data_IF_067074962842
#
_entry.id   IF_067074962842
#
_cell.length_a   1.000
_cell.length_b   1.000
_cell.length_c   1.000
_cell.angle_alpha   90.00
_cell.angle_beta   90.00
_cell.angle_gamma   90.00
#
_symmetry.space_group_name_H-M   'P 1'
#
loop_
_entity.id
_entity.type
_entity.pdbx_description
1 polymer ?
#
# COMPACT_ATOMS: atom_id res chain seq x y z
N UNK A 1 68.24 36.28 -5.22
CA UNK A 1 67.59 35.06 -5.43
C UNK A 1 67.10 34.78 -4.06
N UNK A 2 65.89 34.10 -3.96
CA UNK A 2 65.32 33.82 -2.68
C UNK A 2 65.68 32.25 -2.61
N UNK A 3 66.02 31.83 -1.92
CA UNK A 3 66.20 30.21 -1.59
C UNK A 3 64.89 29.24 -1.68
N UNK A 4 64.60 28.76 -2.46
CA UNK A 4 63.17 27.99 -2.93
C UNK A 4 63.46 26.48 -1.93
N UNK A 5 64.14 26.44 -1.28
CA UNK A 5 64.29 25.45 -0.43
C UNK A 5 64.40 25.76 1.25
N UNK A 6 63.21 25.22 1.64
CA UNK A 6 62.40 25.10 2.85
C UNK A 6 61.19 25.41 2.75
N UNK A 7 60.56 24.60 2.10
CA UNK A 7 58.64 23.81 2.73
C UNK A 7 59.42 22.94 3.70
N UNK A 8 59.29 22.62 4.81
CA UNK A 8 59.37 21.40 5.84
C UNK A 8 58.72 20.55 5.62
N UNK A 9 59.57 18.87 4.62
CA UNK A 9 58.56 17.88 5.15
C UNK A 9 57.74 17.88 5.99
N UNK A 10 57.18 18.33 7.03
CA UNK A 10 56.37 18.45 8.19
C UNK A 10 55.08 19.19 7.57
N UNK A 11 55.26 19.79 6.71
CA UNK A 11 53.85 20.60 6.07
C UNK A 11 53.25 20.01 4.73
N UNK A 12 53.87 19.18 4.40
CA UNK A 12 53.95 18.35 3.25
C UNK A 12 52.95 17.23 3.92
N UNK A 13 53.66 16.60 5.29
CA UNK A 13 53.08 15.53 5.33
C UNK A 13 51.56 15.30 6.18
N UNK A 14 51.48 17.06 6.54
CA UNK A 14 50.30 17.29 7.53
C UNK A 14 49.27 17.46 6.73
N UNK A 15 49.32 18.04 5.61
CA UNK A 15 48.29 18.59 4.18
C UNK A 15 48.16 17.15 3.41
N UNK A 16 49.37 16.25 3.51
CA UNK A 16 48.87 14.94 2.66
C UNK A 16 47.62 14.08 3.59
N UNK A 17 47.89 14.02 5.24
CA UNK A 17 47.43 13.35 5.78
C UNK A 17 45.71 13.96 6.21
N UNK A 18 46.17 14.98 6.15
CA UNK A 18 44.45 15.90 6.17
C UNK A 18 43.80 15.93 5.31
N UNK A 19 44.57 15.45 3.88
CA UNK A 19 43.58 15.26 2.88
C UNK A 19 43.36 14.16 2.08
N UNK A 20 44.37 13.03 3.13
CA UNK A 20 43.72 11.26 3.28
C UNK A 20 42.75 11.27 4.06
N UNK A 21 42.16 12.14 5.12
CA UNK A 21 41.29 11.93 6.25
C UNK A 21 40.01 12.66 5.43
N UNK A 22 40.14 13.45 4.61
CA UNK A 22 38.91 13.91 4.34
C UNK A 22 38.33 12.74 3.30
N UNK A 23 39.53 12.55 2.47
CA UNK A 23 39.09 11.61 0.92
C UNK A 23 38.33 10.07 1.94
N UNK A 24 39.18 9.22 2.82
CA UNK A 24 38.43 8.43 3.30
C UNK A 24 37.31 8.76 4.52
N UNK A 25 37.01 9.52 4.33
CA UNK A 25 36.11 10.78 5.45
C UNK A 25 34.78 10.50 4.34
N UNK A 26 34.93 10.78 2.97
CA UNK A 26 33.93 10.97 1.74
C UNK A 26 33.89 9.66 1.63
N UNK A 27 34.77 8.49 1.33
CA UNK A 27 34.32 6.93 0.53
C UNK A 27 34.04 6.22 1.88
N UNK A 28 34.53 6.71 3.12
CA UNK A 28 33.29 5.79 4.24
C UNK A 28 32.07 6.29 4.24
N UNK A 29 31.64 7.78 4.35
CA UNK A 29 30.15 8.20 4.12
C UNK A 29 29.39 7.92 2.91
N UNK A 30 30.27 7.58 1.94
CA UNK A 30 29.65 7.18 0.35
C UNK A 30 29.46 5.80 0.35
N UNK A 31 30.51 5.45 0.73
CA UNK A 31 30.23 3.59 0.52
C UNK A 31 28.95 3.16 2.40
N UNK A 32 29.38 3.55 3.50
CA UNK A 32 28.61 3.16 4.27
C UNK A 32 27.02 3.76 3.64
N UNK A 33 27.24 4.79 3.24
CA UNK A 33 25.69 5.54 2.85
C UNK A 33 24.92 4.04 1.92
N UNK A 34 25.80 3.98 1.29
CA UNK A 34 25.58 2.80 -0.25
C UNK A 34 25.03 1.47 0.32
N UNK A 35 25.61 1.11 1.18
CA UNK A 35 25.50 -0.13 1.96
C UNK A 35 24.64 -0.09 3.41
N UNK A 36 24.06 1.13 3.65
CA UNK A 36 22.94 1.19 5.05
C UNK A 36 21.55 1.46 3.85
N UNK A 37 21.68 1.82 2.55
CA UNK A 37 20.68 2.19 1.94
C UNK A 37 20.01 0.61 1.43
N UNK A 38 21.11 -0.19 0.36
CA UNK A 38 20.82 -1.25 -0.04
C UNK A 38 20.73 -2.09 1.38
N UNK A 39 20.69 -2.00 2.44
CA UNK A 39 20.43 -3.00 3.50
C UNK A 39 19.15 -2.23 4.27
N UNK A 40 18.90 -1.17 4.45
CA UNK A 40 17.94 -0.60 5.35
C UNK A 40 16.83 -0.10 4.89
N UNK A 41 16.57 0.43 3.28
CA UNK A 41 16.17 1.09 2.39
C UNK A 41 16.19 2.38 3.15
N UNK A 42 16.75 3.90 3.70
CA UNK A 42 16.13 4.94 4.44
C UNK A 42 16.00 5.83 3.72
N UNK A 43 16.79 6.15 2.55
CA UNK A 43 16.01 7.39 1.12
C UNK A 43 14.69 6.59 0.86
N UNK A 44 14.53 5.48 0.84
CA UNK A 44 13.07 5.26 0.49
C UNK A 44 11.87 5.59 1.39
N UNK A 45 12.26 5.33 2.41
CA UNK A 45 11.43 5.52 3.81
C UNK A 45 11.64 7.04 4.54
N UNK A 46 12.20 8.08 3.82
CA UNK A 46 12.08 9.16 4.42
C UNK A 46 10.59 9.93 3.23
N UNK A 47 11.54 9.45 1.68
CA UNK A 47 10.31 9.91 0.69
C UNK A 47 8.98 9.56 0.83
N UNK A 48 8.61 7.84 1.81
CA UNK A 48 7.55 7.91 1.96
C UNK A 48 7.28 8.33 2.99
N UNK A 49 7.38 9.21 4.12
CA UNK A 49 7.45 9.88 4.90
C UNK A 49 7.06 11.10 4.97
N UNK A 50 7.75 11.86 3.58
CA UNK A 50 7.49 13.26 3.24
C UNK A 50 6.49 13.23 2.47
N UNK A 51 5.98 12.05 1.46
CA UNK A 51 4.87 12.22 0.98
C UNK A 51 3.37 12.32 1.66
N UNK A 52 3.78 11.44 2.55
CA UNK A 52 2.55 11.37 3.70
C UNK A 52 1.91 12.01 4.01
N UNK A 53 3.38 12.98 4.48
CA UNK A 53 3.24 14.27 5.06
C UNK A 53 2.74 15.55 4.47
N UNK A 54 3.34 15.37 2.61
CA UNK A 54 2.67 16.44 1.78
C UNK A 54 1.14 16.10 1.64
N UNK A 55 0.66 14.70 1.68
CA UNK A 55 -0.58 13.88 1.01
C UNK A 55 -0.30 14.32 -0.25
N UNK A 56 1.21 13.43 -1.11
CA UNK A 56 0.99 13.54 -2.23
C UNK A 56 -0.20 12.56 -3.07
N UNK A 57 -0.40 12.85 -3.98
CA UNK A 57 -1.23 11.66 -5.24
C UNK A 57 -0.82 10.28 -4.75
N UNK A 58 -1.33 9.17 -4.39
CA UNK A 58 -1.51 8.84 -5.10
C UNK A 58 -2.75 7.72 -5.59
N UNK A 59 -2.87 6.07 -6.17
CA UNK A 59 -3.75 5.77 -6.37
C UNK A 59 -4.18 4.44 -6.11
N UNK A 60 -5.04 3.98 -5.99
CA UNK A 60 -5.13 2.28 -5.79
C UNK A 60 -6.33 2.03 -6.33
N UNK A 61 -6.25 0.28 -7.22
CA UNK A 61 -6.69 -0.41 -7.36
C UNK A 61 -6.95 -1.85 -6.39
N UNK A 62 -8.41 -1.70 -5.36
CA UNK A 62 -8.80 -2.96 -4.36
C UNK A 62 -9.35 -4.12 -5.17
N UNK A 63 -9.28 -5.20 -5.06
CA UNK A 63 -10.25 -6.46 -5.45
C UNK A 63 -10.01 -7.27 -4.23
N UNK A 64 -11.41 -7.51 -3.77
CA UNK A 64 -11.67 -8.63 -2.95
C UNK A 64 -12.60 -9.61 -3.43
N UNK A 65 -12.54 -10.81 -2.83
CA UNK A 65 -13.06 -11.94 -3.72
C UNK A 65 -13.43 -12.73 -2.24
N UNK A 66 -15.26 -12.78 -2.20
CA UNK A 66 -15.92 -13.82 -1.44
C UNK A 66 -16.56 -14.79 -1.49
N UNK A 67 -16.69 -16.08 -1.44
CA UNK A 67 -17.59 -17.14 -1.39
C UNK A 67 -19.02 -16.32 -0.54
N UNK A 68 -20.30 -16.17 -1.59
CA UNK A 68 -21.92 -16.07 -1.21
C UNK A 68 -21.81 -16.58 0.21
N UNK A 69 -22.60 -16.22 1.02
CA UNK A 69 -23.71 -17.00 1.41
C UNK A 69 -24.80 -17.51 1.05
N UNK A 70 -24.71 -18.70 1.29
CA UNK A 70 -25.60 -19.92 0.61
C UNK A 70 -27.27 -19.64 0.90
N UNK A 71 -27.46 -18.85 1.97
CA UNK A 71 -28.82 -18.39 2.15
C UNK A 71 -29.11 -17.29 2.18
N UNK A 72 -28.09 -16.54 1.23
CA UNK A 72 -28.94 -15.30 0.78
C UNK A 72 -27.94 -14.92 -1.06
N UNK A 73 -29.83 -14.62 -1.15
CA UNK A 73 -29.49 -14.12 -2.54
C UNK A 73 -28.72 -13.08 -2.87
N UNK A 74 -28.24 -12.78 -4.22
CA UNK A 74 -27.60 -11.28 -4.38
C UNK A 74 -28.32 -10.21 -4.73
N UNK A 75 -29.40 -10.20 -4.57
CA UNK A 75 -30.72 -9.31 -4.63
C UNK A 75 -30.78 -8.70 -3.36
N UNK A 76 -30.34 -9.69 -2.52
CA UNK A 76 -30.79 -9.59 -1.09
C UNK A 76 -29.60 -8.98 -0.66
N UNK A 77 -28.00 -9.34 -1.16
CA UNK A 77 -27.16 -8.93 -0.39
C UNK A 77 -26.53 -7.45 -0.98
N UNK A 78 -27.62 -7.01 -2.93
CA UNK A 78 -27.03 -5.94 -2.79
C UNK A 78 -28.13 -4.64 -1.79
N UNK A 79 -29.05 -5.21 -1.47
CA UNK A 79 -30.13 -4.39 -0.96
C UNK A 79 -29.63 -4.27 0.50
N UNK A 80 -29.29 -5.12 1.08
CA UNK A 80 -28.49 -5.37 2.75
C UNK A 80 -27.10 -4.24 2.67
N UNK A 81 -26.03 -3.88 1.62
CA UNK A 81 -24.98 -3.50 1.45
C UNK A 81 -25.88 -1.84 0.83
N UNK A 82 -26.78 -1.52 0.20
CA UNK A 82 -26.76 -0.64 -0.11
C UNK A 82 -27.64 0.49 1.19
N UNK A 83 -28.59 -0.19 1.48
CA UNK A 83 -28.83 0.04 2.83
C UNK A 83 -28.03 0.68 3.86
N UNK A 84 -27.12 -0.13 4.29
CA UNK A 84 -25.99 0.04 5.23
C UNK A 84 -24.96 0.97 4.64
N UNK A 85 -24.34 0.92 3.47
CA UNK A 85 -23.56 2.32 2.94
C UNK A 85 -24.37 3.36 2.97
N UNK A 86 -25.64 3.99 2.35
CA UNK A 86 -26.78 5.04 2.39
C UNK A 86 -26.35 5.57 4.28
N UNK A 87 -26.22 4.40 5.31
CA UNK A 87 -26.33 5.29 6.57
C UNK A 87 -25.13 5.71 6.71
N UNK A 88 -24.06 5.52 6.17
CA UNK A 88 -22.48 5.80 7.01
C UNK A 88 -22.09 6.63 6.18
N UNK A 89 -22.26 6.59 5.01
CA UNK A 89 -21.38 7.41 3.79
C UNK A 89 -22.53 8.64 3.40
N UNK A 90 -22.42 10.05 3.81
CA UNK A 90 -23.25 11.25 3.35
C UNK A 90 -23.27 11.51 1.53
N UNK A 91 -22.19 10.87 0.73
CA UNK A 91 -22.13 11.29 -0.41
C UNK A 91 -22.15 9.69 -1.37
N UNK A 92 -22.98 9.08 -0.49
CA UNK A 92 -23.30 7.75 -1.32
C UNK A 92 -24.23 8.34 -2.18
N UNK A 93 -23.90 7.39 -3.38
CA UNK A 93 -24.73 7.60 -4.73
C UNK A 93 -24.28 5.92 -5.84
N UNK A 94 -25.72 5.68 -5.65
CA UNK A 94 -25.75 4.64 -6.60
C UNK A 94 -25.35 5.07 -7.87
N UNK A 95 -25.07 4.51 -9.11
CA UNK A 95 -24.19 4.70 -10.35
C UNK A 95 -25.26 3.79 -11.14
N UNK A 96 -25.22 2.35 -11.05
CA UNK A 96 -25.96 1.57 -11.60
C UNK A 96 -26.12 0.05 -11.05
N UNK A 97 -27.24 -0.51 -10.62
CA UNK A 97 -27.82 -1.53 -10.59
C UNK A 97 -28.31 -2.33 -11.68
N UNK A 98 -27.23 -3.95 -11.93
CA UNK A 98 -27.89 -4.54 -12.93
C UNK A 98 -28.18 -6.33 -12.27
N UNK A 99 -28.37 -7.70 -12.34
CA UNK A 99 -28.96 -8.72 -12.46
C UNK A 99 -27.54 -9.07 -11.26
N UNK A 100 -26.23 -8.97 -11.77
CA UNK A 100 -25.18 -9.91 -11.30
C UNK A 100 -24.27 -8.23 -10.72
N UNK A 101 -24.23 -7.17 -11.21
CA UNK A 101 -23.25 -6.12 -10.71
C UNK A 101 -24.19 -5.05 -9.88
N UNK A 102 -23.51 -4.46 -9.30
CA UNK A 102 -23.92 -2.99 -8.32
C UNK A 102 -22.47 -1.70 -8.29
N UNK A 103 -22.61 -1.13 -8.88
CA UNK A 103 -21.93 0.03 -9.04
C UNK A 103 -22.28 1.06 -8.07
N UNK A 104 -21.34 1.56 -7.03
CA UNK A 104 -21.93 2.74 -5.71
C UNK A 104 -20.59 3.49 -6.29
N UNK A 105 -20.68 4.77 -6.08
CA UNK A 105 -19.94 6.00 -6.23
C UNK A 105 -19.77 6.35 -3.95
N UNK A 106 -18.49 6.37 -3.52
CA UNK A 106 -18.47 7.08 -2.54
C UNK A 106 -17.43 8.29 -2.62
N UNK A 107 -18.09 9.59 -2.72
CA UNK A 107 -17.28 11.02 -2.60
C UNK A 107 -15.75 11.15 -4.21
N UNK A 108 -14.85 10.31 -3.47
CA UNK A 108 -13.85 10.32 -4.45
C UNK A 108 -13.26 8.30 -5.14
N UNK A 109 -14.16 7.58 -4.69
CA UNK A 109 -14.18 6.12 -5.24
C UNK A 109 -15.23 5.39 -5.55
N UNK A 110 -15.22 4.74 -6.98
CA UNK A 110 -16.45 4.04 -7.39
C UNK A 110 -15.96 2.65 -6.62
N UNK A 111 -16.96 2.02 -5.98
CA UNK A 111 -16.99 0.08 -5.61
C UNK A 111 -17.63 -0.51 -6.89
N UNK A 112 -17.47 -0.87 -7.22
CA UNK A 112 -18.18 -2.14 -8.26
C UNK A 112 -18.33 -3.94 -7.49
N UNK A 113 -19.49 -4.39 -7.03
CA UNK A 113 -19.69 -5.38 -6.51
C UNK A 113 -20.20 -6.43 -7.46
N UNK A 114 -19.91 -7.55 -8.07
CA UNK A 114 -20.45 -8.14 -8.94
C UNK A 114 -20.38 -9.83 -8.52
N UNK A 115 -20.92 -10.65 -9.14
CA UNK A 115 -21.19 -11.99 -8.93
C UNK A 115 -21.26 -12.81 -10.10
N UNK A 116 -20.34 -13.72 -10.39
CA UNK A 116 -19.43 -14.40 -10.98
C UNK A 116 -20.17 -15.51 -11.14
N UNK A 117 -19.59 -16.31 -12.68
CA UNK A 117 -20.37 -17.70 -12.93
C UNK A 117 -19.80 -18.88 -11.90
N UNK A 118 -18.92 -18.30 -11.48
CA UNK A 118 -17.92 -19.47 -10.26
C UNK A 118 -18.50 -19.22 -8.84
N UNK A 119 -19.76 -18.90 -8.93
CA UNK A 119 -20.63 -18.14 -7.38
C UNK A 119 -19.85 -17.63 -6.44
N UNK A 120 -18.88 -16.82 -6.67
CA UNK A 120 -18.14 -15.73 -6.00
C UNK A 120 -18.42 -14.69 -6.20
N UNK A 121 -18.16 -13.79 -4.85
CA UNK A 121 -18.47 -12.44 -5.02
C UNK A 121 -17.15 -11.22 -5.11
N UNK A 122 -17.12 -10.70 -5.80
CA UNK A 122 -16.00 -9.66 -6.38
C UNK A 122 -16.97 -7.72 -5.91
N UNK A 123 -15.47 -7.67 -4.80
CA UNK A 123 -15.60 -6.23 -4.30
C UNK A 123 -14.69 -5.64 -4.90
N UNK A 124 -14.67 -4.71 -6.02
CA UNK A 124 -13.83 -3.78 -6.48
C UNK A 124 -13.67 -2.10 -6.41
N UNK A 125 -12.55 -1.94 -5.75
CA UNK A 125 -11.99 -0.35 -5.83
C UNK A 125 -11.78 -0.17 -6.76
N UNK A 126 -12.99 0.55 -7.54
CA UNK A 126 -12.07 1.51 -9.05
C UNK A 126 -11.19 2.69 -8.71
N UNK A 127 -10.34 2.35 -8.91
CA UNK A 127 -9.12 3.54 -9.10
C UNK A 127 -9.23 4.84 -8.35
N UNK A 128 -9.49 4.99 -6.87
CA UNK A 128 -9.36 6.19 -6.25
C UNK A 128 -7.70 6.83 -6.38
N UNK A 129 -8.50 8.14 -7.24
CA UNK A 129 -6.93 8.77 -6.87
C UNK A 129 -7.17 10.20 -6.26
N UNK A 130 -6.54 10.42 -4.81
CA UNK A 130 -6.42 11.28 -3.77
C UNK A 130 -5.19 11.34 -3.36
N UNK A 131 -5.11 12.40 -2.17
CA UNK A 131 -3.71 12.17 -1.38
C UNK A 131 -3.57 11.03 -0.41
N UNK A 132 -2.31 10.57 -0.12
CA UNK A 132 -2.04 9.44 0.35
C UNK A 132 -2.65 8.93 1.71
N UNK A 133 -2.58 10.47 2.42
CA UNK A 133 -3.37 9.85 4.16
C UNK A 133 -4.98 9.88 3.47
N UNK A 134 -5.63 10.37 3.06
CA UNK A 134 -7.12 10.91 2.39
C UNK A 134 -7.53 8.55 1.95
N UNK A 135 -6.12 8.77 0.66
CA UNK A 135 -6.67 7.32 0.53
C UNK A 135 -6.45 6.09 1.42
N UNK A 136 -5.65 5.93 2.56
CA UNK A 136 -5.85 5.35 3.36
C UNK A 136 -6.89 5.25 4.48
N UNK A 137 -7.23 6.58 5.14
CA UNK A 137 -8.52 7.02 5.30
C UNK A 137 -9.81 6.05 4.72
N UNK A 138 -10.00 6.67 3.64
CA UNK A 138 -11.05 5.98 2.87
C UNK A 138 -11.36 5.15 3.05
N UNK A 139 -10.33 4.36 2.29
CA UNK A 139 -10.33 2.84 1.98
C UNK A 139 -10.27 2.07 3.28
N UNK A 140 -9.62 2.45 4.33
CA UNK A 140 -10.27 1.96 5.82
C UNK A 140 -11.04 1.89 6.46
N UNK A 141 -11.66 3.02 6.15
CA UNK A 141 -13.77 3.13 6.63
C UNK A 141 -14.46 2.05 5.72
N UNK A 142 -14.10 2.27 4.41
CA UNK A 142 -14.47 1.58 4.09
C UNK A 142 -14.44 0.06 4.03
N UNK A 143 -13.38 -0.65 4.11
CA UNK A 143 -13.24 -2.22 4.69
C UNK A 143 -13.78 -2.33 6.43
N UNK A 144 -13.51 -1.18 7.02
CA UNK A 144 -14.29 -1.03 8.40
C UNK A 144 -15.50 -1.60 8.19
N UNK A 145 -16.45 -0.90 7.37
CA UNK A 145 -17.86 -0.70 7.07
C UNK A 145 -18.13 -1.96 6.98
N UNK A 146 -17.53 -2.43 5.57
CA UNK A 146 -18.23 -3.72 5.09
C UNK A 146 -17.73 -4.78 6.08
N UNK A 147 -16.96 -5.32 6.93
CA UNK A 147 -16.66 -6.07 7.93
C UNK A 147 -17.22 -6.17 8.92
N UNK A 148 -18.07 -4.67 9.90
CA UNK A 148 -19.37 -4.53 9.81
C UNK A 148 -20.60 -5.15 9.73
N UNK A 149 -20.64 -5.02 8.43
CA UNK A 149 -21.97 -5.55 8.02
C UNK A 149 -21.82 -7.26 7.49
N UNK A 150 -20.88 -7.75 7.54
CA UNK A 150 -20.64 -8.69 7.39
C UNK A 150 -20.78 -9.64 8.70
N UNK A 151 -20.67 -9.15 9.62
CA UNK A 151 -20.36 -10.12 10.87
C UNK A 151 -21.86 -9.60 11.36
N UNK A 152 -22.08 -8.16 11.12
CA UNK A 152 -23.79 -8.22 11.48
C UNK A 152 -25.38 -9.34 10.86
N UNK A 153 -24.76 -9.34 9.69
CA UNK A 153 -25.86 -9.82 8.85
C UNK A 153 -25.37 -11.50 7.75
N UNK A 154 -24.10 -11.66 7.99
CA UNK A 154 -23.43 -12.21 7.13
C UNK A 154 -23.46 -12.75 5.95
N UNK A 155 -23.15 -11.74 5.20
CA UNK A 155 -22.99 -11.36 3.79
C UNK A 155 -22.17 -12.57 3.00
N UNK A 156 -20.97 -13.10 3.71
CA UNK A 156 -19.82 -13.63 2.66
C UNK A 156 -19.83 -15.06 4.06
N UNK A 157 -19.91 -16.67 3.42
CA UNK A 157 -19.23 -17.69 4.34
C UNK A 157 -17.32 -17.57 4.46
N UNK A 158 -16.96 -17.26 3.32
CA UNK A 158 -15.27 -17.35 3.33
C UNK A 158 -14.92 -16.34 2.51
N UNK A 159 -13.72 -15.67 2.99
CA UNK A 159 -12.67 -14.59 2.00
C UNK A 159 -12.04 -16.29 1.54
N UNK A 160 -11.83 -15.36 -0.13
CA UNK A 160 -11.29 -16.12 -1.21
C UNK A 160 -9.89 -15.30 -1.28
N UNK A 161 -9.81 -14.22 -1.93
CA UNK A 161 -8.46 -13.48 -2.41
C UNK A 161 -8.52 -11.90 -1.97
N UNK A 162 -7.22 -11.46 -2.18
CA UNK A 162 -7.47 -10.25 -2.14
C UNK A 162 -6.30 -9.73 -3.24
N UNK A 163 -6.49 -8.75 -4.01
CA UNK A 163 -5.61 -8.11 -4.95
C UNK A 163 -5.43 -6.37 -4.64
N UNK A 164 -4.42 -5.89 -4.54
CA UNK A 164 -3.68 -4.69 -4.10
C UNK A 164 -3.05 -3.77 -5.35
N UNK A 165 -3.75 -3.26 -5.90
CA UNK A 165 -2.53 -2.69 -6.94
C UNK A 165 -2.49 -1.06 -6.45
N UNK A 166 -0.81 -0.68 -6.31
CA UNK A 166 -0.87 0.74 -6.19
C UNK A 166 -0.07 1.57 -6.72
N UNK A 167 -0.85 2.53 -6.99
CA UNK A 167 0.59 3.88 -7.74
C UNK A 167 0.89 4.34 -6.89
N UNK A 168 2.02 4.68 -6.23
CA UNK A 168 2.61 5.47 -5.25
C UNK A 168 3.73 6.91 -5.89
N UNK A 169 3.35 7.70 -5.08
CA UNK A 169 4.52 8.93 -5.82
C UNK A 169 5.96 8.72 -5.43
N UNK A 170 6.25 7.76 -5.35
CA UNK A 170 7.82 7.27 -4.39
C UNK A 170 8.26 6.31 -5.14
N UNK A 171 9.32 6.14 -5.02
CA UNK A 171 10.65 4.74 -5.60
C UNK A 171 10.44 3.68 -4.43
N UNK A 172 10.20 2.75 -4.69
CA UNK A 172 10.91 1.31 -3.94
C UNK A 172 11.51 0.92 -4.60
N UNK A 173 12.37 0.15 -4.51
CA UNK A 173 13.43 -0.25 -4.29
C UNK A 173 13.17 -2.42 -4.17
N UNK A 174 12.51 -2.29 -2.95
CA UNK A 174 12.56 -3.72 -2.49
C UNK A 174 11.10 -3.44 -1.51
N UNK A 175 10.47 -4.36 -1.27
CA UNK A 175 9.48 -4.19 0.00
C UNK A 175 9.57 -5.44 1.11
N UNK A 176 9.54 -4.98 1.99
CA UNK A 176 9.82 -6.15 3.24
C UNK A 176 8.70 -5.71 3.81
N UNK A 177 7.67 -7.11 4.26
CA UNK A 177 6.22 -7.17 4.94
C UNK A 177 6.75 -7.53 6.30
N UNK A 178 6.85 -6.67 7.36
CA UNK A 178 7.38 -7.67 8.56
C UNK A 178 5.80 -8.23 9.14
N UNK A 179 5.68 -9.60 9.40
CA UNK A 179 4.03 -9.92 10.31
C UNK A 179 4.54 -9.50 11.97
N UNK A 180 3.16 -9.19 12.06
CA UNK A 180 2.93 -9.09 14.26
C UNK A 180 3.07 -9.91 14.30
N UNK A 181 3.05 -9.99 15.44
CA UNK A 181 3.25 -11.53 15.96
C UNK A 181 1.76 -12.07 16.23
N UNK A 182 1.71 -13.47 15.79
CA UNK A 182 0.12 -14.32 15.66
C UNK A 182 -0.44 -14.14 14.57
N UNK A 183 0.32 -13.26 13.38
CA UNK A 183 -0.02 -13.12 11.88
C UNK A 183 0.61 -13.80 10.96
N UNK A 184 0.05 -14.73 10.28
CA UNK A 184 1.56 -15.13 8.65
C UNK A 184 0.04 -15.17 8.02
N UNK A 185 1.05 -14.31 7.13
CA UNK A 185 0.67 -14.01 5.46
C UNK A 185 1.24 -14.91 4.63
N UNK A 186 0.30 -16.31 4.52
CA UNK A 186 0.71 -17.39 3.69
C UNK A 186 0.18 -16.94 1.92
N UNK A 187 1.24 -17.58 1.59
CA UNK A 187 0.90 -17.09 -0.32
C UNK A 187 0.75 -16.00 -0.61
N UNK A 188 1.31 -14.90 -0.34
CA UNK A 188 1.31 -13.80 -1.14
C UNK A 188 2.68 -13.54 -2.07
N UNK A 189 2.31 -12.90 -2.96
CA UNK A 189 3.35 -12.41 -3.89
C UNK A 189 3.38 -10.77 -3.93
N UNK A 190 4.79 -10.03 -3.90
CA UNK A 190 4.43 -8.46 -4.35
C UNK A 190 5.33 -8.65 -6.18
N UNK A 191 4.69 -7.93 -6.66
CA UNK A 191 5.88 -7.36 -7.79
C UNK A 191 5.09 -6.00 -7.72
N UNK A 192 6.47 -5.34 -7.70
CA UNK A 192 6.72 -4.00 -8.32
C UNK A 192 6.96 -3.58 -9.35
N UNK A 193 5.94 -3.37 -10.04
CA UNK A 193 6.28 -2.45 -11.69
C UNK A 193 6.71 -0.88 -11.63
N UNK A 194 8.39 -0.86 -12.48
CA UNK A 194 9.03 0.50 -12.59
C UNK A 194 7.86 1.31 -13.78
N UNK A 195 7.18 2.05 -13.60
CA UNK A 195 6.93 3.19 -14.10
C UNK A 195 7.20 4.05 -13.94
N UNK A 196 8.65 4.78 -14.60
CA UNK A 196 9.50 5.85 -13.92
C UNK A 196 10.35 6.10 -13.04
N UNK A 197 10.68 7.64 -13.24
CA UNK A 197 12.12 7.35 -12.23
C UNK A 197 11.77 7.86 -10.73
N UNK A 198 10.07 8.41 -10.61
CA UNK A 198 9.72 8.83 -9.11
C UNK A 198 8.81 8.44 -9.13
N UNK A 199 8.31 7.15 -9.48
CA UNK A 199 6.91 6.44 -8.78
C UNK A 199 6.96 5.34 -9.18
N UNK A 200 6.11 4.40 -8.60
CA UNK A 200 6.46 2.94 -8.37
C UNK A 200 4.91 2.41 -8.50
N UNK A 201 4.72 1.39 -8.97
CA UNK A 201 3.56 0.60 -9.62
C UNK A 201 4.11 -0.66 -8.27
N UNK A 202 2.95 -1.15 -7.45
CA UNK A 202 3.32 -2.27 -6.36
C UNK A 202 1.85 -3.01 -6.81
N UNK A 203 1.89 -4.14 -7.18
CA UNK A 203 0.91 -4.83 -6.80
C UNK A 203 1.06 -6.38 -5.87
N UNK A 204 0.32 -6.50 -4.90
CA UNK A 204 0.04 -7.31 -3.77
C UNK A 204 -1.14 -8.62 -4.02
N UNK A 205 -0.69 -9.50 -4.25
CA UNK A 205 -1.68 -10.12 -4.36
C UNK A 205 -1.61 -11.45 -3.36
N UNK A 206 -2.65 -11.44 -2.53
CA UNK A 206 -2.99 -12.63 -1.46
C UNK A 206 -4.14 -13.95 -1.89
N UNK A 207 -3.49 -14.74 -2.02
CA UNK A 207 -4.82 -15.91 -2.79
C UNK A 207 -5.33 -16.55 -1.51
N UNK A 208 -4.37 -16.57 0.06
CA UNK A 208 -5.65 -17.35 0.69
C UNK A 208 -5.12 -16.60 2.42
N UNK A 209 -6.13 -15.92 3.25
CA UNK A 209 -6.10 -15.51 4.56
C UNK A 209 -6.58 -16.81 5.45
N UNK A 210 -5.80 -17.53 6.02
CA UNK A 210 -6.21 -18.17 6.70
C UNK A 210 -6.52 -17.87 8.17
N UNK A 211 -7.94 -17.00 8.01
CA UNK A 211 -7.90 -16.41 9.63
C UNK A 211 -9.55 -16.64 9.39
N UNK A 212 -10.20 -17.30 10.46
CA UNK A 212 -11.41 -16.92 11.09
C UNK A 212 -11.41 -15.52 11.10
N UNK A 213 -12.25 -14.90 10.77
CA UNK A 213 -12.69 -13.21 11.51
C UNK A 213 -11.81 -11.85 11.24
N UNK A 214 -10.35 -12.30 10.54
CA UNK A 214 -9.31 -11.44 10.69
C UNK A 214 -9.27 -10.62 9.67
N UNK A 215 -9.29 -11.52 8.20
CA UNK A 215 -9.08 -11.06 6.76
C UNK A 215 -8.91 -9.74 6.65
N UNK A 216 -9.66 -8.50 7.28
CA UNK A 216 -9.89 -7.18 6.72
C UNK A 216 -8.70 -6.55 7.77
N UNK A 217 -8.77 -6.76 8.96
CA UNK A 217 -7.32 -6.02 9.66
C UNK A 217 -6.14 -6.32 9.10
N UNK A 218 -5.95 -7.25 8.77
CA UNK A 218 -4.74 -7.99 7.56
C UNK A 218 -4.63 -7.12 6.58
N UNK A 219 -5.97 -7.04 5.90
CA UNK A 219 -5.46 -5.84 4.93
C UNK A 219 -5.34 -4.05 5.06
N UNK A 220 -5.84 -3.90 5.74
CA UNK A 220 -5.89 -2.49 6.60
C UNK A 220 -4.56 -2.32 6.89
N UNK A 221 -3.89 -3.43 7.31
CA UNK A 221 -2.21 -3.94 8.14
C UNK A 221 -1.34 -3.15 6.96
N UNK A 222 -1.44 -4.32 5.78
CA UNK A 222 -1.16 -4.18 4.12
C UNK A 222 -1.06 -2.47 4.06
N UNK A 223 -2.49 -2.06 3.88
CA UNK A 223 -2.44 -0.92 3.60
C UNK A 223 -1.89 0.48 4.39
N UNK A 224 -1.85 0.24 5.44
CA UNK A 224 -0.84 1.12 6.22
C UNK A 224 0.93 1.34 6.13
N UNK A 225 1.07 -0.10 5.16
CA UNK A 225 2.60 -0.62 5.26
C UNK A 225 3.00 0.18 4.04
N UNK A 226 1.77 0.69 2.99
CA UNK A 226 1.70 1.37 1.85
C UNK A 226 1.23 2.60 1.85
N UNK A 227 0.77 2.63 2.39
CA UNK A 227 -0.25 4.02 2.59
C UNK A 227 0.51 5.09 3.51
#
# INVERSE_FOLDING_TARGET
MIDASLVPDQYQSIVLGTILKFISSIVVTFFGGIWAENKYNLISRLKQRYARWRNQRAAINLVLRYMPNEKLDFDCLKTIIKNSFIAEYPDYRLLSEKKFKLDIFFDEFTVEIMHDNCNEIYIEILKSSCGIKDLREKVGTFLTVLTRINNEKRLFDGFISCNVTLDLPYTWTYIKIFEPSGFKLKDYSIRMERPDRYKTGVTIHLNSINASLASTEEISFLLDKFL
#
